data_IF_626733772669
#
_entry.id   IF_626733772669
#
_cell.length_a   1.000
_cell.length_b   1.000
_cell.length_c   1.000
_cell.angle_alpha   90.00
_cell.angle_beta   90.00
_cell.angle_gamma   90.00
#
_symmetry.space_group_name_H-M   'P 1'
#
loop_
_entity.id
_entity.type
_entity.pdbx_description
1 polymer ?
#
# COMPACT_ATOMS: atom_id res chain seq x y z
N UNK A 1 -52.36 -11.83 -34.76
CA UNK A 1 -51.91 -10.27 -34.24
C UNK A 1 -50.96 -9.75 -35.29
N UNK A 2 -51.41 -8.14 -35.18
CA UNK A 2 -50.93 -7.72 -36.57
C UNK A 2 -49.48 -7.21 -36.26
N UNK A 3 -48.62 -7.75 -37.42
CA UNK A 3 -47.08 -7.81 -37.30
C UNK A 3 -46.50 -6.41 -37.11
N UNK A 4 -47.34 -5.30 -37.43
CA UNK A 4 -47.13 -3.77 -36.62
C UNK A 4 -47.27 -3.41 -35.06
N UNK A 5 -47.99 -4.48 -34.65
CA UNK A 5 -48.16 -4.35 -33.27
C UNK A 5 -46.90 -5.11 -32.73
N UNK A 6 -46.72 -6.52 -33.28
CA UNK A 6 -45.85 -7.41 -32.50
C UNK A 6 -44.82 -6.23 -32.59
N UNK A 7 -43.82 -5.48 -33.35
CA UNK A 7 -42.44 -4.93 -33.29
C UNK A 7 -42.57 -3.28 -33.00
N UNK A 8 -44.07 -2.98 -32.54
CA UNK A 8 -44.20 -2.00 -31.57
C UNK A 8 -43.46 -2.24 -29.82
N UNK A 9 -44.00 -3.88 -29.74
CA UNK A 9 -43.89 -4.72 -28.70
C UNK A 9 -42.24 -4.72 -28.47
N UNK A 10 -41.88 -5.31 -28.89
CA UNK A 10 -40.63 -5.53 -29.15
C UNK A 10 -39.35 -4.63 -29.18
N UNK A 11 -39.82 -2.87 -29.74
CA UNK A 11 -39.01 -1.82 -29.66
C UNK A 11 -39.18 -1.28 -28.34
N UNK A 12 -40.63 -0.98 -27.54
CA UNK A 12 -40.83 -1.10 -26.81
C UNK A 12 -40.25 -1.53 -25.16
N UNK A 13 -40.08 -3.13 -25.38
CA UNK A 13 -39.30 -3.70 -24.78
C UNK A 13 -37.39 -3.43 -24.76
N UNK A 14 -37.10 -3.54 -26.01
CA UNK A 14 -35.58 -3.01 -26.28
C UNK A 14 -35.27 -1.86 -25.58
N UNK A 15 -36.17 -0.74 -26.08
CA UNK A 15 -36.38 0.62 -25.23
C UNK A 15 -36.02 0.68 -23.54
N UNK A 16 -37.20 -0.39 -23.39
CA UNK A 16 -36.67 -0.23 -21.34
C UNK A 16 -35.81 -0.96 -21.18
N UNK A 17 -34.93 -2.09 -21.87
CA UNK A 17 -34.07 -2.85 -21.44
C UNK A 17 -33.17 -1.75 -21.74
N UNK A 18 -32.72 -1.32 -22.70
CA UNK A 18 -31.45 0.07 -22.62
C UNK A 18 -31.62 1.39 -21.55
N UNK A 19 -33.06 1.45 -21.03
CA UNK A 19 -33.36 2.78 -20.26
C UNK A 19 -33.68 1.92 -19.18
N UNK A 20 -33.44 0.63 -18.79
CA UNK A 20 -33.58 0.04 -16.95
C UNK A 20 -31.84 0.65 -16.84
N UNK A 21 -31.73 1.29 -15.75
CA UNK A 21 -30.53 2.39 -15.17
C UNK A 21 -30.09 1.28 -14.21
N UNK A 22 -29.16 0.13 -15.12
CA UNK A 22 -27.99 -1.03 -14.14
C UNK A 22 -27.75 -0.34 -12.88
N UNK A 23 -28.24 -0.30 -11.86
CA UNK A 23 -27.92 -0.57 -10.25
C UNK A 23 -26.69 -0.97 -10.32
N UNK A 24 -25.29 -0.76 -10.47
CA UNK A 24 -24.13 -1.33 -9.79
C UNK A 24 -24.66 -1.53 -8.55
N UNK A 25 -24.53 -2.88 -7.99
CA UNK A 25 -24.21 -3.06 -6.68
C UNK A 25 -23.09 -2.61 -5.82
N UNK A 26 -23.71 -1.93 -4.57
CA UNK A 26 -22.93 -1.23 -3.91
C UNK A 26 -22.49 -2.37 -3.24
N UNK A 27 -20.78 -2.40 -3.05
CA UNK A 27 -20.12 -3.44 -1.83
C UNK A 27 -21.39 -3.14 -0.73
N UNK A 28 -21.81 -3.80 -0.09
CA UNK A 28 -22.49 -3.79 1.76
C UNK A 28 -21.25 -3.25 2.52
N UNK A 29 -20.02 -3.83 2.31
CA UNK A 29 -18.69 -4.13 3.36
C UNK A 29 -17.83 -3.33 2.63
N UNK A 30 -17.93 -1.73 2.54
CA UNK A 30 -16.91 -1.36 1.90
C UNK A 30 -15.63 -1.06 3.20
N UNK A 31 -14.54 -1.38 3.31
CA UNK A 31 -13.56 -1.02 4.20
C UNK A 31 -12.52 0.04 3.48
N UNK A 32 -12.66 1.24 4.35
CA UNK A 32 -11.81 2.42 4.34
C UNK A 32 -10.91 2.11 5.15
N UNK A 33 -9.50 2.90 4.80
CA UNK A 33 -8.43 2.57 5.36
C UNK A 33 -7.21 3.98 4.81
N UNK A 34 -6.28 3.94 5.53
CA UNK A 34 -4.77 4.71 5.05
C UNK A 34 -3.84 4.18 4.69
N UNK A 35 -3.02 5.00 4.09
CA UNK A 35 -1.55 5.22 3.24
C UNK A 35 -0.99 5.49 4.51
N UNK A 36 -0.20 5.11 5.47
CA UNK A 36 0.54 6.62 6.54
C UNK A 36 1.90 6.35 6.44
N UNK A 37 2.74 7.32 6.01
CA UNK A 37 3.99 7.52 5.80
C UNK A 37 4.98 7.97 6.92
N UNK A 38 5.78 8.04 7.82
CA UNK A 38 6.60 8.61 8.63
C UNK A 38 7.56 9.42 7.94
N UNK A 39 7.84 9.00 7.30
CA UNK A 39 9.12 10.11 6.41
C UNK A 39 8.54 11.05 5.90
N UNK A 40 7.42 11.18 5.47
CA UNK A 40 6.85 12.03 4.76
C UNK A 40 5.87 12.98 5.64
N UNK A 41 5.25 12.54 6.81
CA UNK A 41 4.93 13.24 7.95
C UNK A 41 6.13 14.28 8.99
N UNK A 42 7.15 13.29 8.72
CA UNK A 42 8.61 14.68 9.33
C UNK A 42 8.96 15.46 8.34
N UNK A 43 8.49 15.25 6.56
CA UNK A 43 9.04 16.13 5.97
C UNK A 43 8.06 17.20 5.84
N UNK A 44 6.72 17.06 6.63
CA UNK A 44 5.62 18.49 7.17
C UNK A 44 6.16 19.07 8.33
N UNK A 45 7.31 18.59 8.90
CA UNK A 45 7.94 19.55 10.45
C UNK A 45 6.43 18.65 11.42
N UNK A 46 6.43 17.66 11.23
CA UNK A 46 5.05 16.64 12.20
C UNK A 46 5.78 15.84 13.00
N UNK A 47 5.81 15.58 14.17
CA UNK A 47 5.54 14.31 14.59
C UNK A 47 4.92 13.23 14.65
N UNK A 48 5.65 12.14 14.13
CA UNK A 48 5.14 11.12 13.25
C UNK A 48 4.38 10.17 14.13
N UNK A 49 4.96 10.08 15.27
CA UNK A 49 4.25 9.35 16.33
C UNK A 49 3.28 9.89 16.69
N UNK A 50 2.86 11.02 17.18
CA UNK A 50 1.73 11.45 17.05
C UNK A 50 0.68 11.61 16.60
N UNK A 51 0.79 11.59 14.84
CA UNK A 51 -0.26 11.84 13.86
C UNK A 51 -0.46 10.28 13.91
N UNK A 52 0.41 9.46 14.33
CA UNK A 52 0.23 7.93 13.50
C UNK A 52 -1.10 7.55 14.88
N UNK A 53 -0.80 7.51 16.44
CA UNK A 53 -1.71 7.47 16.97
C UNK A 53 -2.87 8.50 17.39
N UNK A 54 -3.06 9.42 16.37
CA UNK A 54 -4.53 10.19 16.30
C UNK A 54 -5.07 9.75 15.04
N UNK A 55 -4.91 9.02 14.22
CA UNK A 55 -5.15 8.51 13.21
C UNK A 55 -5.69 7.19 13.67
N UNK A 56 -5.27 6.91 14.59
CA UNK A 56 -5.42 5.70 15.37
C UNK A 56 -6.67 5.89 16.08
N UNK A 57 -6.69 6.64 16.77
CA UNK A 57 -7.58 7.39 18.08
C UNK A 57 -8.53 8.15 17.83
N UNK A 58 -7.92 8.97 17.07
CA UNK A 58 -8.99 10.35 16.82
C UNK A 58 -10.44 10.17 15.41
N UNK A 59 -9.49 9.85 14.18
CA UNK A 59 -9.75 9.07 13.28
C UNK A 59 -10.39 7.90 12.99
N UNK A 60 -10.34 6.99 13.85
CA UNK A 60 -10.78 5.79 14.46
C UNK A 60 -10.30 4.35 12.91
N UNK A 61 -9.48 5.15 12.14
CA UNK A 61 -8.73 4.51 11.25
C UNK A 61 -8.66 2.70 11.73
N UNK A 62 -8.64 1.45 10.93
CA UNK A 62 -8.96 0.38 11.54
C UNK A 62 -8.08 -0.30 10.36
N UNK A 63 -7.67 0.10 9.16
CA UNK A 63 -7.41 -0.92 8.04
C UNK A 63 -6.45 0.35 7.60
N UNK A 64 -4.76 0.44 7.50
CA UNK A 64 -3.48 0.60 7.29
C UNK A 64 -2.62 0.07 6.32
N UNK A 65 -2.26 0.62 5.86
CA UNK A 65 -1.20 0.07 4.60
C UNK A 65 0.34 1.16 5.36
N UNK A 66 1.13 0.75 5.53
CA UNK A 66 2.27 0.46 5.96
C UNK A 66 3.48 0.85 5.15
N UNK A 67 4.39 1.46 5.12
CA UNK A 67 5.47 0.85 4.27
C UNK A 67 6.59 0.48 5.27
N UNK A 68 7.33 0.13 4.81
CA UNK A 68 8.80 -0.58 5.47
C UNK A 68 10.00 -0.26 4.50
N UNK A 69 10.21 1.23 4.67
CA UNK A 69 11.45 1.46 3.46
C UNK A 69 12.56 1.35 3.74
N UNK A 70 13.10 0.42 2.67
CA UNK A 70 14.29 0.28 3.13
C UNK A 70 15.29 0.73 3.84
N UNK A 71 15.59 2.13 3.11
CA UNK A 71 16.69 3.05 3.59
C UNK A 71 16.64 3.52 5.26
N UNK A 72 15.53 3.22 5.79
CA UNK A 72 15.12 3.56 7.20
C UNK A 72 15.54 1.99 7.98
N UNK A 73 14.98 1.00 7.54
CA UNK A 73 15.20 -0.07 8.55
C UNK A 73 16.26 -0.78 8.08
N UNK A 74 17.64 -0.18 7.35
CA UNK A 74 18.66 -0.42 6.96
C UNK A 74 19.91 0.64 6.60
N UNK A 75 19.97 1.19 7.89
CA UNK A 75 20.42 3.01 7.14
C UNK A 75 22.35 2.48 7.07
N UNK A 76 22.30 1.30 7.48
CA UNK A 76 24.01 1.03 7.09
C UNK A 76 23.94 -0.45 6.71
N UNK A 77 24.34 -1.34 5.76
CA UNK A 77 24.38 -2.63 5.27
C UNK A 77 24.82 -3.22 6.36
N UNK A 78 23.73 -4.17 6.57
CA UNK A 78 23.80 -4.96 7.60
C UNK A 78 23.10 -5.12 8.98
N UNK A 79 23.12 -3.20 9.25
CA UNK A 79 22.52 -3.12 10.61
C UNK A 79 20.57 -2.57 10.38
N UNK A 80 20.07 -3.38 11.28
CA UNK A 80 18.90 -3.48 10.54
C UNK A 80 18.39 -2.50 11.94
N UNK A 81 17.42 -1.99 11.83
CA UNK A 81 16.61 -0.73 12.90
C UNK A 81 15.42 -1.08 12.53
N UNK A 82 14.58 -1.46 12.97
CA UNK A 82 12.83 -1.91 12.83
C UNK A 82 11.91 -0.98 13.62
N UNK A 83 12.65 0.29 14.39
CA UNK A 83 12.20 0.66 15.58
C UNK A 83 10.48 1.46 15.08
N UNK A 84 10.71 1.63 13.78
CA UNK A 84 9.67 2.71 13.48
C UNK A 84 8.36 1.71 13.42
N UNK A 85 8.75 0.62 12.66
CA UNK A 85 7.91 -0.30 11.99
C UNK A 85 6.97 -1.04 13.19
N UNK A 86 7.90 -1.44 14.09
CA UNK A 86 7.39 -2.25 15.79
C UNK A 86 6.44 -1.09 16.51
N UNK A 87 6.66 -0.11 16.66
CA UNK A 87 5.91 1.08 16.96
C UNK A 87 4.47 0.91 16.50
N UNK A 88 4.74 1.20 15.25
CA UNK A 88 3.15 1.64 14.15
C UNK A 88 2.56 0.16 13.90
N UNK A 89 2.72 -1.00 14.15
CA UNK A 89 2.27 -2.25 14.25
C UNK A 89 1.96 -2.58 15.56
N UNK A 90 2.59 -2.58 16.65
CA UNK A 90 2.08 -2.72 17.79
C UNK A 90 0.92 -1.62 18.21
N UNK A 91 0.87 -0.16 18.01
CA UNK A 91 0.06 0.43 18.42
C UNK A 91 -0.96 0.23 17.22
N UNK A 92 -1.08 -0.05 16.21
CA UNK A 92 -2.30 -1.40 15.39
C UNK A 92 -3.08 -2.25 16.42
N UNK A 93 -2.55 -2.88 16.74
CA UNK A 93 -2.79 -4.05 17.79
C UNK A 93 -3.08 -3.67 18.82
N UNK A 94 -2.67 -2.89 19.27
CA UNK A 94 -3.23 -2.85 20.50
C UNK A 94 -4.77 -1.98 20.36
N UNK A 95 -5.37 -1.81 18.67
CA UNK A 95 -6.55 -0.62 18.69
C UNK A 95 -7.36 -1.79 17.39
N UNK A 96 -6.79 -3.34 17.56
CA UNK A 96 -7.41 -3.69 16.31
C UNK A 96 -7.78 -3.88 15.15
N UNK A 97 -6.70 -3.11 14.67
CA UNK A 97 -6.56 -2.20 13.36
C UNK A 97 -5.71 -3.44 12.49
N UNK A 98 -6.12 -3.66 11.17
CA UNK A 98 -5.39 -4.29 10.32
C UNK A 98 -4.34 -3.20 9.48
N UNK A 99 -3.18 -4.34 9.32
CA UNK A 99 -2.14 -3.60 8.28
C UNK A 99 -1.76 -4.51 7.12
N UNK A 100 -1.65 -3.96 6.02
CA UNK A 100 -1.20 -4.41 5.01
C UNK A 100 0.17 -3.64 5.02
N UNK A 101 1.60 -4.85 5.15
CA UNK A 101 2.55 -4.46 5.11
C UNK A 101 3.38 -3.92 4.12
N UNK A 102 3.98 -3.25 3.75
CA UNK A 102 4.65 -2.92 1.99
C UNK A 102 6.27 -3.16 2.41
N UNK A 103 6.38 -4.18 1.39
CA UNK A 103 7.73 -4.70 1.14
C UNK A 103 8.88 -4.25 -0.01
N UNK A 104 9.50 -4.39 0.09
CA UNK A 104 10.67 -4.62 -1.27
C UNK A 104 11.34 -2.47 -1.23
N UNK A 105 11.64 -2.49 -2.47
CA UNK A 105 12.93 -1.49 -3.03
C UNK A 105 11.73 -0.15 -3.66
N UNK A 106 10.84 -0.30 -4.09
CA UNK A 106 9.37 0.35 -4.57
C UNK A 106 8.72 0.59 -3.53
N UNK A 107 8.40 1.41 -2.68
CA UNK A 107 7.34 1.74 -2.03
C UNK A 107 6.40 2.93 -1.63
N UNK A 108 5.39 3.10 -1.45
CA UNK A 108 3.98 3.87 -1.89
C UNK A 108 4.63 5.45 -1.10
N UNK A 109 4.40 6.14 -1.70
CA UNK A 109 4.70 7.63 -1.50
C UNK A 109 6.02 8.11 -2.15
N UNK A 110 5.96 9.03 -2.43
CA UNK A 110 7.37 10.06 -3.43
C UNK A 110 8.15 10.95 -2.24
N UNK A 111 9.71 10.57 -2.36
CA UNK A 111 9.88 9.70 -3.84
C UNK A 111 9.35 7.86 -3.68
N UNK A 112 9.20 7.03 -5.03
CA UNK A 112 8.81 5.66 -4.50
C UNK A 112 10.19 5.02 -3.97
N UNK A 113 11.23 5.13 -4.11
CA UNK A 113 12.35 4.66 -4.01
C UNK A 113 13.55 4.64 -3.03
N UNK A 114 13.19 4.11 -2.11
CA UNK A 114 13.46 4.00 -0.47
C UNK A 114 14.83 3.53 -0.31
N UNK A 115 15.73 3.72 -1.18
CA UNK A 115 17.19 3.11 -1.58
C UNK A 115 17.78 3.81 -0.24
N UNK A 116 18.96 3.00 1.05
CA UNK A 116 19.46 3.09 1.53
C UNK A 116 21.07 4.10 0.38
N UNK A 117 21.42 4.76 1.20
CA UNK A 117 22.95 5.74 0.69
C UNK A 117 24.03 4.59 -0.04
N UNK A 118 24.16 3.41 0.86
CA UNK A 118 25.30 2.78 0.43
C UNK A 118 24.60 1.17 -0.58
N UNK A 119 23.34 1.50 -0.75
CA UNK A 119 23.09 0.80 -2.09
C UNK A 119 22.54 1.00 -3.11
N UNK A 120 22.71 2.34 -3.31
CA UNK A 120 22.72 3.22 -4.72
C UNK A 120 23.77 3.40 -5.62
N UNK A 121 25.10 2.76 -4.91
CA UNK A 121 26.47 2.49 -5.98
C UNK A 121 26.74 1.26 -6.24
N UNK A 122 25.51 -0.05 -5.35
CA UNK A 122 25.33 -1.00 -6.27
C UNK A 122 25.48 -0.97 -7.57
N UNK A 123 25.29 -1.94 -8.29
CA UNK A 123 25.10 -2.50 -9.42
C UNK A 123 23.51 -2.88 -9.29
N UNK A 124 22.53 -2.81 -10.37
CA UNK A 124 21.28 -3.54 -10.50
C UNK A 124 20.91 -4.70 -9.74
N UNK A 125 21.63 -5.66 -10.22
CA UNK A 125 21.62 -6.89 -9.87
C UNK A 125 21.98 -7.18 -8.42
N UNK A 126 23.16 -6.02 -7.66
CA UNK A 126 23.19 -6.98 -6.29
C UNK A 126 22.47 -5.80 -5.27
N UNK A 127 21.74 -4.35 -6.00
CA UNK A 127 20.94 -3.63 -5.37
C UNK A 127 19.20 -4.79 -5.14
N UNK A 128 19.23 -6.02 -6.24
CA UNK A 128 18.10 -6.50 -6.24
C UNK A 128 18.65 -7.50 -5.27
N UNK A 129 19.43 -8.23 -5.19
CA UNK A 129 19.76 -9.46 -4.50
C UNK A 129 19.26 -8.86 -2.75
N UNK A 130 20.30 -8.12 -2.51
CA UNK A 130 19.82 -7.02 -1.51
C UNK A 130 18.69 -7.04 -1.03
N UNK A 131 17.66 -6.08 -1.70
CA UNK A 131 16.33 -5.80 -1.86
C UNK A 131 15.83 -7.38 -1.08
N UNK A 132 16.13 -8.64 -1.95
CA UNK A 132 15.44 -9.53 -1.30
C UNK A 132 15.71 -10.05 -0.15
N UNK A 133 16.62 -9.81 0.64
CA UNK A 133 17.18 -10.03 1.76
C UNK A 133 16.71 -9.43 2.79
N UNK A 134 16.49 -7.73 2.42
CA UNK A 134 15.85 -7.00 3.27
C UNK A 134 14.45 -7.86 3.32
N UNK A 135 13.61 -7.93 1.96
CA UNK A 135 11.97 -8.69 2.32
C UNK A 135 12.10 -9.98 3.23
N UNK A 136 13.26 -10.65 3.22
CA UNK A 136 12.73 -12.05 3.75
C UNK A 136 13.34 -11.49 5.01
N UNK A 137 13.89 -11.00 5.83
CA UNK A 137 14.20 -10.14 6.84
C UNK A 137 12.82 -9.68 7.69
N UNK A 138 12.29 -8.92 6.70
CA UNK A 138 11.38 -8.24 7.06
C UNK A 138 10.31 -9.04 7.38
N UNK A 139 9.72 -10.46 6.12
CA UNK A 139 9.03 -11.23 6.29
C UNK A 139 8.76 -11.81 7.35
N UNK A 140 10.42 -12.43 7.70
CA UNK A 140 9.93 -13.84 8.71
C UNK A 140 9.96 -12.82 10.15
N UNK A 141 10.59 -11.64 10.10
CA UNK A 141 10.59 -10.86 11.29
C UNK A 141 8.79 -10.85 11.95
N UNK A 142 8.27 -10.52 11.16
CA UNK A 142 6.59 -9.92 11.45
C UNK A 142 5.57 -10.54 10.59
N UNK A 143 5.91 -12.23 10.19
CA UNK A 143 4.59 -13.37 9.76
C UNK A 143 3.64 -13.72 10.34
N UNK A 144 4.20 -13.16 11.88
CA UNK A 144 3.21 -13.79 13.24
C UNK A 144 2.63 -12.75 13.91
N UNK A 145 2.83 -11.58 13.32
CA UNK A 145 2.34 -10.00 14.03
C UNK A 145 1.06 -10.54 13.61
N UNK A 146 0.27 -9.95 15.04
CA UNK A 146 -1.40 -10.03 15.08
C UNK A 146 -2.02 -8.84 14.01
N UNK A 147 -1.74 -7.92 14.13
CA UNK A 147 -1.75 -6.70 13.16
C UNK A 147 -1.80 -6.82 11.75
N UNK A 148 -0.59 -7.77 11.36
CA UNK A 148 -0.09 -7.94 9.97
C UNK A 148 -1.32 -8.73 8.97
N UNK A 149 -1.79 -8.42 8.04
CA UNK A 149 -3.66 -9.46 7.74
C UNK A 149 -2.69 -9.65 6.40
N UNK A 150 -2.23 -8.63 5.35
CA UNK A 150 -1.90 -8.71 4.03
C UNK A 150 -0.76 -8.56 3.84
N UNK A 151 0.36 -8.77 2.81
CA UNK A 151 1.84 -8.17 2.28
C UNK A 151 1.57 -7.43 0.92
N UNK A 152 2.22 -6.46 0.81
CA UNK A 152 2.24 -6.03 -0.46
C UNK A 152 3.58 -5.98 -1.13
N UNK A 153 4.48 -6.42 -2.09
CA UNK A 153 5.19 -6.54 -2.81
C UNK A 153 5.44 -5.31 -3.95
N UNK A 154 6.42 -4.57 -3.56
CA UNK A 154 6.64 -3.24 -4.17
C UNK A 154 5.15 -2.34 -4.49
N UNK A 155 5.82 -1.19 -5.07
CA UNK A 155 4.61 -0.36 -5.24
C UNK A 155 4.30 -0.31 -6.77
N UNK A 156 3.23 -0.71 -7.10
CA UNK A 156 3.15 -0.20 -8.66
C UNK A 156 4.46 -1.21 -9.40
N UNK A 157 4.62 -2.28 -9.23
CA UNK A 157 6.32 -2.82 -9.94
C UNK A 157 6.13 -2.98 -11.44
N UNK A 158 5.03 -3.32 -12.25
CA UNK A 158 4.46 -3.41 -13.33
C UNK A 158 4.09 -1.96 -13.88
N UNK A 159 3.95 -0.66 -13.71
CA UNK A 159 3.66 0.43 -14.06
C UNK A 159 5.10 1.11 -14.08
N UNK A 160 5.11 1.57 -15.82
CA UNK A 160 6.45 2.04 -16.29
C UNK A 160 6.40 3.62 -15.68
N UNK A 161 5.92 4.25 -15.30
CA UNK A 161 5.85 5.68 -14.82
C UNK A 161 6.10 5.53 -13.54
N UNK A 162 6.52 7.16 -13.18
CA UNK A 162 7.18 7.18 -12.03
C UNK A 162 8.67 6.91 -11.23
N UNK A 163 9.09 6.29 -10.48
CA UNK A 163 10.45 5.93 -10.45
C UNK A 163 10.63 5.00 -10.87
N UNK A 164 12.23 4.78 -11.28
CA UNK A 164 12.59 3.39 -11.64
C UNK A 164 13.94 3.24 -10.71
N UNK A 165 13.46 2.55 -10.02
CA UNK A 165 14.45 1.73 -8.83
C UNK A 165 15.59 1.18 -9.32
N UNK A 166 16.04 0.34 -10.18
CA UNK A 166 16.57 -0.07 -11.02
C UNK A 166 17.46 0.51 -11.77
N UNK A 167 17.24 1.66 -11.92
CA UNK A 167 18.65 2.44 -12.85
C UNK A 167 19.55 3.16 -11.81
N UNK A 168 20.61 2.97 -12.17
CA UNK A 168 21.84 3.45 -11.19
C UNK A 168 21.42 5.05 -11.53
N UNK A 169 21.42 5.86 -10.32
CA UNK A 169 20.96 7.23 -9.73
C UNK A 169 19.65 7.85 -10.13
N UNK A 170 18.50 7.23 -9.61
CA UNK A 170 17.52 7.16 -9.24
C UNK A 170 17.41 7.83 -8.25
#
# INVERSE_FOLDING_TARGET
MNKKISLILILAILLTLIYYPYKPKIAENIKYGVTFSPTYTQTLGLDWKSIYINILDDLKVRNLRIPTYWSTIEPREGEFDYSSVDFMLDEANKRDAKVILVVGMKQPRWPECHIPTWAKILSPQERHNKTLKVVENTVNRYKDHAAVTYWQIENEPLFKFGDHCDKPNA
#
